data_IF_863430089167
#
_entry.id   IF_863430089167
#
_cell.length_a   1.000
_cell.length_b   1.000
_cell.length_c   1.000
_cell.angle_alpha   90.00
_cell.angle_beta   90.00
_cell.angle_gamma   90.00
#
_symmetry.space_group_name_H-M   'P 1'
#
loop_
_entity.id
_entity.type
_entity.pdbx_description
1 polymer ?
#
# COMPACT_ATOMS: atom_id res chain seq x y z
N UNK A 1 1.30 23.68 8.65
CA UNK A 1 1.47 22.78 7.38
C UNK A 1 2.13 21.23 7.79
N UNK A 2 1.39 20.56 7.19
CA UNK A 2 1.83 19.05 7.14
C UNK A 2 3.66 19.41 6.76
N UNK A 3 4.23 18.43 7.22
CA UNK A 3 6.00 18.00 6.70
C UNK A 3 5.68 17.07 5.69
N UNK A 4 6.30 17.82 4.19
CA UNK A 4 6.28 16.99 3.15
C UNK A 4 7.70 15.94 3.34
N UNK A 5 7.14 14.97 3.82
CA UNK A 5 8.31 13.32 4.21
C UNK A 5 9.04 13.58 2.76
N UNK A 6 8.93 13.95 1.18
CA UNK A 6 9.71 13.62 0.21
C UNK A 6 10.31 14.84 -0.44
N UNK A 7 10.64 15.98 1.13
CA UNK A 7 11.55 17.20 0.63
C UNK A 7 12.55 16.47 1.72
N UNK A 8 12.48 15.62 2.04
CA UNK A 8 13.96 15.42 3.04
C UNK A 8 14.04 13.74 3.34
N UNK A 9 15.29 13.06 3.21
CA UNK A 9 15.36 11.55 3.44
C UNK A 9 14.21 10.99 4.38
N UNK A 10 14.07 9.98 4.04
CA UNK A 10 12.85 9.26 4.29
C UNK A 10 13.24 8.86 6.37
N UNK A 11 12.50 9.58 7.20
CA UNK A 11 12.80 9.27 8.67
C UNK A 11 12.95 7.89 9.04
N UNK A 12 13.54 7.50 9.92
CA UNK A 12 13.34 5.85 10.40
C UNK A 12 12.42 4.78 10.53
N UNK A 13 11.44 6.01 11.51
CA UNK A 13 9.93 5.03 10.99
C UNK A 13 9.58 5.00 9.66
N UNK A 14 9.88 5.88 8.41
CA UNK A 14 9.37 5.18 7.66
C UNK A 14 10.02 4.66 7.07
N UNK A 15 11.42 4.56 6.53
CA UNK A 15 12.12 3.06 7.01
C UNK A 15 12.03 2.30 7.06
N UNK A 16 11.29 1.70 8.39
CA UNK A 16 11.01 0.63 8.83
C UNK A 16 9.34 0.12 8.24
N UNK A 17 8.97 0.76 8.11
CA UNK A 17 7.60 0.73 7.41
C UNK A 17 7.79 0.26 5.94
N UNK A 18 8.40 0.71 5.14
CA UNK A 18 9.09 0.22 3.93
C UNK A 18 9.86 -1.42 4.03
N UNK A 19 10.45 -1.61 5.28
CA UNK A 19 11.70 -2.77 5.24
C UNK A 19 9.94 -3.46 5.66
N UNK A 20 9.25 -3.47 6.67
CA UNK A 20 8.40 -4.32 6.53
C UNK A 20 7.00 -4.76 5.39
N UNK A 21 6.51 -3.88 4.47
CA UNK A 21 6.41 -4.05 3.26
C UNK A 21 7.43 -4.77 2.24
N UNK A 22 8.64 -4.64 2.36
CA UNK A 22 9.69 -5.37 1.54
C UNK A 22 9.79 -6.46 2.20
N UNK A 23 9.96 -7.01 2.80
CA UNK A 23 9.85 -8.79 3.35
C UNK A 23 8.50 -9.16 3.26
N UNK A 24 7.76 -8.31 3.86
CA UNK A 24 6.28 -9.24 3.40
C UNK A 24 5.87 -9.24 2.42
N UNK A 25 6.34 -8.18 1.14
CA UNK A 25 5.90 -8.82 -0.08
C UNK A 25 6.30 -9.64 -0.77
N UNK A 26 7.65 -9.93 -0.77
CA UNK A 26 8.92 -11.07 -1.35
C UNK A 26 8.36 -12.11 -1.01
N UNK A 27 7.63 -12.65 0.25
CA UNK A 27 6.86 -13.98 1.08
C UNK A 27 5.67 -13.59 0.40
N UNK A 28 4.95 -12.48 0.24
CA UNK A 28 3.38 -13.10 -0.28
C UNK A 28 3.36 -13.50 -1.58
N UNK A 29 4.11 -12.20 -2.52
CA UNK A 29 3.86 -13.12 -3.84
C UNK A 29 4.01 -13.88 -4.55
N UNK A 30 5.45 -14.85 -4.12
CA UNK A 30 5.35 -16.23 -4.66
C UNK A 30 4.11 -16.83 -3.97
N UNK A 31 3.64 -16.83 -3.24
CA UNK A 31 2.56 -17.77 -2.70
C UNK A 31 1.55 -17.89 -3.94
N UNK A 32 1.21 -17.11 -4.90
CA UNK A 32 0.13 -16.59 -5.65
C UNK A 32 1.19 -17.37 -7.26
N UNK A 33 2.35 -16.84 -7.36
CA UNK A 33 3.25 -17.10 -8.53
C UNK A 33 3.35 -18.42 -8.40
N UNK A 34 3.59 -19.34 -7.65
CA UNK A 34 4.16 -20.30 -7.68
C UNK A 34 3.32 -21.55 -7.07
N UNK A 35 2.06 -21.00 -6.84
CA UNK A 35 0.92 -21.76 -6.63
C UNK A 35 0.62 -23.10 -7.42
N UNK A 36 0.42 -24.50 -7.32
CA UNK A 36 0.48 -25.55 -8.09
C UNK A 36 -1.06 -25.80 -9.05
N UNK A 37 -1.88 -25.11 -8.45
CA UNK A 37 -3.19 -24.82 -9.01
C UNK A 37 -3.60 -23.28 -8.57
N UNK A 38 -3.66 -22.58 -9.63
CA UNK A 38 -4.43 -21.62 -9.83
C UNK A 38 -5.76 -21.41 -10.02
N UNK A 39 -6.96 -20.65 -10.00
CA UNK A 39 -7.68 -20.46 -9.76
C UNK A 39 -8.41 -18.77 -10.30
N UNK A 40 -7.17 -18.09 -10.75
CA UNK A 40 -6.87 -16.53 -11.43
C UNK A 40 -5.73 -16.69 -12.39
N UNK A 41 -6.86 -15.47 -13.08
CA UNK A 41 -5.25 -15.12 -13.84
C UNK A 41 -4.67 -14.07 -13.66
N UNK A 42 -5.01 -13.33 -12.66
CA UNK A 42 -4.78 -11.56 -12.44
C UNK A 42 -4.42 -11.46 -10.93
N UNK A 43 -2.92 -10.75 -10.72
CA UNK A 43 -2.80 -10.28 -8.96
C UNK A 43 -2.82 -9.24 -8.94
N UNK A 44 -3.66 -8.11 -8.17
CA UNK A 44 -3.76 -6.84 -7.86
C UNK A 44 -3.10 -6.33 -7.01
N UNK A 45 -2.53 -5.37 -7.43
CA UNK A 45 -1.90 -4.75 -6.44
C UNK A 45 -1.81 -3.34 -5.78
N UNK A 46 -2.41 -2.61 -4.75
CA UNK A 46 -2.74 -1.45 -4.32
C UNK A 46 -2.14 -1.23 -3.54
N UNK A 47 -1.19 0.48 -3.75
CA UNK A 47 -0.68 1.55 -3.04
C UNK A 47 -1.66 2.68 -3.07
N UNK A 48 -2.45 3.02 -1.96
CA UNK A 48 -3.08 3.80 -1.73
C UNK A 48 -2.55 5.31 -1.89
N UNK A 49 -1.14 5.47 -1.18
CA UNK A 49 -0.48 6.50 -0.51
C UNK A 49 0.90 6.81 -1.35
N UNK A 50 1.34 6.72 -2.47
CA UNK A 50 2.12 6.18 -3.21
C UNK A 50 3.27 7.01 -2.85
N UNK A 51 2.69 8.51 -2.81
CA UNK A 51 3.70 9.53 -3.00
C UNK A 51 4.04 9.87 -4.18
N UNK A 52 5.79 10.43 -4.18
CA UNK A 52 6.57 10.73 -5.09
C UNK A 52 7.41 9.56 -5.74
N UNK A 53 7.07 8.16 -4.84
CA UNK A 53 7.57 6.57 -4.91
C UNK A 53 9.35 6.68 -5.07
N UNK A 54 9.85 7.54 -4.37
CA UNK A 54 11.18 8.17 -3.69
C UNK A 54 11.39 9.21 -3.04
N UNK A 55 12.39 9.07 -1.91
CA UNK A 55 13.06 10.60 -1.42
C UNK A 55 14.32 11.22 -2.25
N UNK A 56 14.48 12.17 -1.28
CA UNK A 56 15.34 13.37 -2.12
C UNK A 56 16.89 12.56 -2.35
N UNK A 57 17.36 11.19 -1.69
CA UNK A 57 18.45 11.07 -1.62
C UNK A 57 18.09 9.33 -2.40
N UNK A 58 16.94 9.18 -2.89
CA UNK A 58 16.78 8.18 -4.25
C UNK A 58 16.16 7.21 -3.69
N UNK A 59 15.74 6.78 -1.95
CA UNK A 59 15.82 5.79 -1.48
C UNK A 59 14.78 5.86 -1.93
N UNK A 60 14.24 4.27 -2.53
CA UNK A 60 13.18 4.09 -2.74
C UNK A 60 11.98 3.77 -1.66
N UNK A 61 10.73 4.44 -2.18
CA UNK A 61 9.45 4.40 -1.49
C UNK A 61 8.72 3.30 -1.74
N UNK A 62 7.46 3.08 -1.41
CA UNK A 62 7.02 1.84 -1.17
C UNK A 62 6.58 1.34 -2.89
N UNK A 63 6.28 2.42 -3.82
CA UNK A 63 5.82 1.98 -5.43
C UNK A 63 6.75 1.26 -5.62
N UNK A 64 8.10 1.98 -5.98
CA UNK A 64 9.34 1.67 -6.34
C UNK A 64 10.16 0.22 -6.03
N UNK A 65 9.51 -0.48 -4.64
CA UNK A 65 9.53 -1.49 -3.72
C UNK A 65 9.26 -2.67 -4.35
N UNK A 66 7.81 -2.49 -4.17
CA UNK A 66 6.47 -2.95 -4.73
C UNK A 66 7.14 -3.33 -6.33
N UNK A 67 7.03 -2.65 -7.36
CA UNK A 67 7.55 -2.83 -8.94
C UNK A 67 9.06 -3.45 -8.75
N UNK A 68 10.08 -3.20 -7.73
CA UNK A 68 11.47 -3.80 -8.10
C UNK A 68 10.85 -5.46 -7.28
N UNK A 69 9.82 -5.88 -6.93
CA UNK A 69 9.57 -7.01 -6.29
C UNK A 69 9.01 -7.75 -7.84
N UNK A 70 8.07 -7.38 -8.20
CA UNK A 70 7.32 -7.60 -9.42
C UNK A 70 8.84 -8.22 -10.26
N UNK A 71 9.29 -7.30 -10.66
CA UNK A 71 10.76 -7.50 -11.74
C UNK A 71 11.42 -8.59 -11.65
N UNK A 72 11.63 -9.03 -10.00
CA UNK A 72 12.15 -10.37 -9.78
C UNK A 72 11.49 -11.51 -10.36
N UNK A 73 10.33 -11.17 -10.11
CA UNK A 73 9.33 -12.80 -10.83
C UNK A 73 8.72 -12.11 -12.55
N UNK A 74 9.70 -11.58 -12.80
CA UNK A 74 8.66 -11.52 -14.08
C UNK A 74 8.76 -12.41 -15.25
N UNK A 75 9.54 -13.38 -14.64
CA UNK A 75 9.86 -14.56 -15.83
C UNK A 75 8.55 -15.82 -15.02
N UNK A 76 8.86 -15.97 -13.57
CA UNK A 76 7.67 -16.33 -13.31
C UNK A 76 6.13 -16.00 -13.61
N UNK A 77 5.89 -14.61 -14.13
CA UNK A 77 5.25 -14.16 -14.76
C UNK A 77 4.24 -14.24 -15.68
N UNK A 78 5.58 -13.98 -16.83
CA UNK A 78 5.43 -14.76 -18.14
C UNK A 78 5.21 -15.78 -18.52
N UNK A 79 5.50 -16.33 -17.58
CA UNK A 79 5.91 -18.31 -17.74
C UNK A 79 3.97 -18.97 -17.57
N UNK A 80 3.54 -18.37 -16.57
CA UNK A 80 2.04 -18.87 -15.96
C UNK A 80 0.85 -17.99 -16.59
N UNK A 81 1.84 -16.64 -17.71
CA UNK A 81 0.59 -15.65 -17.88
C UNK A 81 -0.54 -14.69 -16.97
N UNK A 82 0.22 -14.80 -15.63
CA UNK A 82 -0.47 -14.09 -14.80
C UNK A 82 -0.41 -12.68 -15.40
N UNK A 83 -1.62 -11.64 -15.33
CA UNK A 83 -1.68 -10.42 -15.26
C UNK A 83 -1.16 -9.58 -14.01
N UNK A 84 -0.46 -9.23 -13.62
CA UNK A 84 0.02 -8.27 -12.19
C UNK A 84 -0.11 -6.75 -12.32
N UNK A 85 -1.12 -6.14 -11.95
CA UNK A 85 -1.33 -4.83 -11.85
C UNK A 85 -1.17 -4.44 -10.89
N UNK A 86 -0.66 -3.67 -11.07
CA UNK A 86 -0.23 -2.60 -10.08
C UNK A 86 -1.15 -1.06 -10.10
N UNK A 87 -1.96 -1.05 -8.69
CA UNK A 87 -2.71 0.17 -8.91
C UNK A 87 -2.06 1.03 -7.80
N UNK A 88 -1.20 2.55 -8.32
CA UNK A 88 -0.50 3.49 -7.33
C UNK A 88 -1.70 4.67 -7.10
N UNK A 89 -1.87 5.48 -6.46
CA UNK A 89 -2.69 6.12 -6.05
C UNK A 89 -2.02 7.46 -4.69
N UNK A 90 -1.90 8.57 -5.44
CA UNK A 90 -1.29 9.61 -4.76
C UNK A 90 -2.66 10.50 -5.20
N UNK A 91 -2.74 11.79 -4.27
CA UNK A 91 -3.91 12.52 -4.27
C UNK A 91 -3.30 14.18 -4.63
N UNK A 92 -2.05 14.23 -4.33
CA UNK A 92 -1.57 15.23 -5.25
C UNK A 92 -0.60 15.43 -6.09
N UNK A 93 -1.87 15.99 -7.16
CA UNK A 93 -0.86 16.16 -8.46
C UNK A 93 0.16 16.05 -9.11
N UNK A 94 0.98 16.95 -8.51
CA UNK A 94 2.46 17.40 -8.71
C UNK A 94 3.54 16.27 -8.43
N UNK A 95 3.17 15.31 -6.82
CA UNK A 95 3.43 14.07 -6.72
C UNK A 95 3.26 13.08 -7.79
N UNK A 96 2.40 13.40 -8.23
CA UNK A 96 1.33 12.14 -9.60
C UNK A 96 2.12 12.30 -10.41
N UNK A 97 2.50 13.38 -11.12
CA UNK A 97 3.90 13.89 -12.24
C UNK A 97 4.83 12.91 -11.97
N UNK A 98 5.28 13.71 -10.59
CA UNK A 98 6.75 13.05 -10.09
C UNK A 98 6.78 11.53 -10.39
N UNK A 99 5.39 10.99 -9.40
CA UNK A 99 6.15 9.32 -9.64
C UNK A 99 5.94 8.79 -10.67
N UNK A 100 4.88 9.15 -12.29
CA UNK A 100 4.85 8.51 -13.00
C UNK A 100 6.28 8.68 -14.10
N UNK A 101 7.19 9.87 -14.14
CA UNK A 101 8.70 10.04 -14.01
C UNK A 101 9.55 8.51 -13.44
N UNK A 102 9.29 8.52 -12.10
CA UNK A 102 10.11 7.66 -10.75
C UNK A 102 9.71 6.50 -11.44
N UNK A 103 8.65 5.71 -12.12
CA UNK A 103 7.91 4.56 -12.15
C UNK A 103 8.25 4.56 -13.72
N UNK A 104 8.31 5.56 -14.37
CA UNK A 104 8.88 4.91 -16.00
C UNK A 104 10.36 4.80 -16.20
N UNK A 105 10.78 5.74 -15.85
CA UNK A 105 12.74 5.55 -14.98
C UNK A 105 13.01 3.99 -14.47
N UNK A 106 12.04 3.62 -13.39
CA UNK A 106 12.25 2.09 -13.05
C UNK A 106 12.45 1.29 -14.53
N UNK A 107 11.05 0.93 -15.07
CA UNK A 107 10.47 0.26 -16.12
C UNK A 107 11.88 0.05 -16.98
N UNK A 108 12.14 1.17 -17.52
CA UNK A 108 13.55 1.77 -18.83
C UNK A 108 14.78 0.42 -18.36
N UNK A 109 15.48 0.44 -16.98
CA UNK A 109 16.39 0.13 -16.37
C UNK A 109 16.07 -1.57 -15.94
N UNK A 110 15.00 -2.32 -16.59
CA UNK A 110 15.03 -3.68 -15.96
C UNK A 110 16.27 -4.33 -16.17
N UNK A 111 16.71 -5.01 -15.22
CA UNK A 111 17.99 -5.72 -15.04
C UNK A 111 17.74 -7.24 -16.27
N UNK A 112 15.86 -7.37 -16.45
CA UNK A 112 16.11 -8.76 -17.53
C UNK A 112 16.23 -8.06 -18.82
N UNK A 113 16.43 -6.59 -19.44
CA UNK A 113 16.55 -6.79 -20.49
C UNK A 113 18.00 -6.67 -20.88
N UNK A 114 18.22 -7.69 -22.04
CA UNK A 114 18.55 -8.13 -22.88
C UNK A 114 16.86 -9.39 -23.09
N UNK A 115 17.28 -10.34 -22.26
CA UNK A 115 16.77 -11.43 -21.93
C UNK A 115 15.16 -11.32 -22.31
N UNK A 116 14.93 -10.13 -21.79
CA UNK A 116 13.36 -9.99 -21.73
C UNK A 116 12.54 -10.14 -23.59
N UNK A 117 11.44 -10.97 -23.29
CA UNK A 117 11.21 -11.31 -25.10
C UNK A 117 10.63 -9.75 -25.38
N UNK A 118 10.52 -8.79 -24.64
CA UNK A 118 9.75 -7.73 -24.91
C UNK A 118 10.53 -6.42 -24.57
N UNK A 119 10.57 -5.79 -26.18
CA UNK A 119 11.18 -5.22 -26.04
C UNK A 119 10.86 -3.17 -25.76
N UNK A 120 9.82 -3.26 -25.09
CA UNK A 120 8.92 -1.78 -24.97
C UNK A 120 8.50 -1.95 -23.52
N UNK A 121 8.09 -0.84 -22.75
CA UNK A 121 7.02 -0.51 -21.26
C UNK A 121 6.04 -1.43 -21.68
N UNK A 122 5.16 -1.21 -23.40
CA UNK A 122 3.69 -1.75 -23.31
C UNK A 122 3.81 -3.20 -23.17
N UNK A 123 5.08 -3.61 -23.46
CA UNK A 123 4.78 -5.05 -23.92
C UNK A 123 5.24 -5.87 -21.91
N UNK A 124 5.18 -5.14 -21.26
CA UNK A 124 5.44 -5.52 -19.93
C UNK A 124 4.46 -6.13 -19.36
N UNK A 125 4.74 -7.48 -18.65
CA UNK A 125 3.60 -8.43 -18.04
C UNK A 125 2.79 -7.42 -16.50
N UNK A 126 3.00 -6.57 -16.38
CA UNK A 126 2.85 -5.66 -15.64
C UNK A 126 1.65 -4.91 -15.70
N UNK A 127 0.76 -4.42 -15.65
CA UNK A 127 -0.06 -3.38 -15.86
C UNK A 127 0.04 -2.45 -14.84
N UNK A 128 0.70 -0.77 -14.95
CA UNK A 128 0.51 0.31 -14.02
C UNK A 128 -0.68 1.23 -14.21
N UNK A 129 -1.29 1.36 -13.41
CA UNK A 129 -2.22 2.38 -13.13
C UNK A 129 -1.35 3.59 -12.31
N UNK A 130 -1.83 4.61 -12.74
CA UNK A 130 -1.56 5.72 -11.71
C UNK A 130 -2.56 6.50 -11.57
N UNK A 131 -2.98 7.02 -10.51
CA UNK A 131 -4.44 7.52 -10.20
C UNK A 131 -4.17 8.97 -9.44
N UNK A 132 -4.65 9.38 -9.29
CA UNK A 132 -4.90 11.10 -8.55
C UNK A 132 -6.27 11.60 -8.07
N UNK A 133 -6.81 10.17 -7.70
CA UNK A 133 -8.17 10.33 -7.02
C UNK A 133 -8.01 10.15 -4.84
N UNK A 134 -8.92 10.87 -4.62
CA UNK A 134 -9.16 11.02 -3.09
C UNK A 134 -9.13 9.49 -2.69
N UNK A 135 -8.65 9.04 -1.31
CA UNK A 135 -8.39 7.78 -1.26
C UNK A 135 -9.94 7.00 -0.91
N UNK A 136 -10.90 7.56 -0.41
CA UNK A 136 -12.37 7.24 -0.03
C UNK A 136 -12.77 6.88 -1.45
N UNK A 137 -12.74 7.81 -2.24
CA UNK A 137 -13.37 7.29 -3.37
C UNK A 137 -13.01 6.23 -4.38
N UNK A 138 -11.37 6.17 -4.57
CA UNK A 138 -10.80 5.49 -4.89
C UNK A 138 -11.42 4.34 -4.28
N UNK A 139 -11.27 3.86 -3.13
CA UNK A 139 -11.45 2.74 -2.40
C UNK A 139 -12.78 2.23 -2.38
N UNK A 140 -14.03 3.28 -2.13
CA UNK A 140 -15.31 2.92 -2.72
C UNK A 140 -15.46 2.20 -3.68
N UNK A 141 -15.10 2.83 -4.84
CA UNK A 141 -15.07 2.55 -6.32
C UNK A 141 -14.40 1.02 -6.67
N UNK A 142 -13.14 0.66 -6.27
CA UNK A 142 -12.59 -0.77 -6.10
C UNK A 142 -13.23 -1.91 -5.38
N UNK A 143 -13.65 -1.58 -3.81
CA UNK A 143 -14.49 -2.12 -3.32
C UNK A 143 -15.36 -3.38 -3.63
N UNK A 144 -16.33 -2.10 -4.55
CA UNK A 144 -17.25 -2.90 -5.51
C UNK A 144 -16.93 -4.02 -6.25
N UNK A 145 -15.98 -3.54 -7.16
CA UNK A 145 -15.10 -4.68 -7.44
C UNK A 145 -14.83 -5.69 -7.38
N UNK A 146 -14.04 -5.55 -6.01
CA UNK A 146 -13.17 -6.63 -5.33
C UNK A 146 -14.13 -7.84 -4.70
N UNK A 147 -15.56 -6.74 -4.26
CA UNK A 147 -16.87 -7.79 -3.82
C UNK A 147 -17.49 -8.94 -4.67
N UNK A 148 -17.05 -8.11 -5.73
CA UNK A 148 -17.55 -8.97 -7.30
C UNK A 148 -16.86 -10.22 -7.82
N UNK A 149 -15.38 -10.48 -7.64
CA UNK A 149 -14.36 -10.93 -8.16
C UNK A 149 -13.43 -11.61 -6.94
N UNK A 150 -14.38 -12.18 -5.87
CA UNK A 150 -13.13 -12.53 -4.55
C UNK A 150 -12.08 -14.07 -4.99
N UNK A 151 -12.37 -14.13 -5.78
CA UNK A 151 -11.13 -15.56 -6.10
C UNK A 151 -9.75 -14.55 -6.49
N UNK A 152 -9.85 -12.94 -6.52
CA UNK A 152 -8.82 -12.87 -7.03
C UNK A 152 -7.40 -12.56 -5.91
N UNK A 153 -6.35 -12.70 -5.72
CA UNK A 153 -5.57 -12.46 -4.85
C UNK A 153 -5.33 -10.93 -4.77
N UNK A 154 -5.14 -10.57 -3.93
CA UNK A 154 -5.07 -8.63 -3.79
C UNK A 154 -4.08 -8.01 -2.83
N UNK A 155 -3.43 -7.56 -2.91
CA UNK A 155 -2.94 -7.13 -1.47
C UNK A 155 -2.30 -5.55 -2.02
N UNK A 156 -2.85 -4.80 -0.33
CA UNK A 156 -3.24 -3.52 -0.02
C UNK A 156 -1.84 -2.99 0.57
N UNK A 157 -1.48 -2.41 0.23
CA UNK A 157 -0.56 -0.98 1.55
C UNK A 157 -1.09 0.36 1.48
N UNK A 158 -1.45 0.54 2.64
CA UNK A 158 -2.05 1.55 3.32
C UNK A 158 -1.24 2.58 4.17
N UNK A 159 -0.46 3.18 3.90
CA UNK A 159 0.76 4.39 4.69
C UNK A 159 -0.07 5.72 4.70
N UNK A 160 -1.51 5.61 5.42
CA UNK A 160 -1.82 6.95 5.35
C UNK A 160 -1.35 8.32 6.22
N UNK A 161 -1.28 9.40 6.14
CA UNK A 161 -0.94 10.59 6.88
C UNK A 161 -2.34 10.55 8.01
N UNK A 162 -1.69 10.04 9.40
CA UNK A 162 -2.52 10.20 10.07
C UNK A 162 -3.34 9.27 10.36
N UNK A 163 -4.83 9.55 11.07
CA UNK A 163 -5.49 8.86 11.66
C UNK A 163 -7.23 8.43 10.35
N UNK A 164 -7.21 9.42 9.53
CA UNK A 164 -8.60 10.04 8.57
C UNK A 164 -8.82 8.77 7.86
N UNK A 165 -7.99 8.12 7.34
CA UNK A 165 -8.26 7.18 5.96
C UNK A 165 -9.15 5.93 6.47
N UNK A 166 -8.07 5.11 7.14
CA UNK A 166 -8.76 4.20 7.76
C UNK A 166 -9.53 3.76 8.93
N UNK A 167 -10.79 4.49 9.04
CA UNK A 167 -11.35 4.36 9.82
C UNK A 167 -12.23 3.18 9.92
N UNK A 168 -12.77 2.72 11.22
CA UNK A 168 -13.18 1.56 11.38
C UNK A 168 -14.36 0.65 10.41
N UNK A 169 -14.71 1.79 9.45
CA UNK A 169 -15.99 1.09 8.48
C UNK A 169 -15.12 0.80 7.63
N UNK A 170 -14.09 1.62 7.26
CA UNK A 170 -12.98 1.56 5.79
C UNK A 170 -12.36 -0.10 6.77
N UNK A 171 -12.14 -0.08 7.85
CA UNK A 171 -11.19 -1.36 7.95
C UNK A 171 -12.45 -2.59 8.02
N UNK A 172 -13.23 -2.47 8.15
CA UNK A 172 -14.81 -3.77 8.40
C UNK A 172 -14.93 -4.15 6.96
N UNK A 173 -15.01 -3.41 5.77
CA UNK A 173 -14.91 -3.28 4.16
C UNK A 173 -13.58 -4.17 4.29
N UNK A 174 -12.38 -4.28 4.87
CA UNK A 174 -10.99 -4.52 4.25
C UNK A 174 -10.79 -6.26 4.59
N UNK A 175 -11.17 -6.57 6.10
CA UNK A 175 -11.31 -7.49 6.72
C UNK A 175 -12.48 -8.67 5.71
N UNK A 176 -13.66 -7.91 5.16
CA UNK A 176 -14.55 -8.77 4.78
C UNK A 176 -14.32 -9.36 3.18
N UNK A 177 -13.17 -8.26 2.75
CA UNK A 177 -12.11 -8.95 1.18
C UNK A 177 -11.91 -10.50 1.18
N UNK A 178 -12.58 -11.28 0.83
CA UNK A 178 -11.73 -12.25 0.24
C UNK A 178 -10.16 -12.31 -0.50
N UNK A 179 -9.40 -13.47 -0.28
CA UNK A 179 -7.70 -13.50 -0.77
C UNK A 179 -7.18 -11.75 -0.69
N UNK A 180 -7.18 -11.15 0.03
CA UNK A 180 -7.21 -10.11 0.24
C UNK A 180 -5.88 -9.98 1.39
N UNK A 181 -4.78 -9.23 1.15
CA UNK A 181 -3.93 -9.00 2.56
C UNK A 181 -3.78 -7.33 2.33
N UNK A 182 -3.64 -7.12 3.54
CA UNK A 182 -3.39 -5.72 3.76
C UNK A 182 -2.37 -5.08 4.68
N UNK A 183 -1.58 -4.33 4.37
CA UNK A 183 -0.91 -3.56 5.43
C UNK A 183 -1.18 -2.08 5.59
N UNK A 184 -1.60 -1.95 6.98
CA UNK A 184 -2.07 -0.24 7.09
C UNK A 184 -1.25 0.36 8.96
N UNK A 185 -0.15 1.65 8.51
CA UNK A 185 -0.01 2.04 9.43
C UNK A 185 -0.61 3.10 10.21
N UNK A 186 -1.09 2.95 11.49
CA UNK A 186 -1.59 4.31 12.14
C UNK A 186 -0.68 4.82 13.22
N UNK A 187 -0.52 6.21 13.22
CA UNK A 187 0.24 6.86 14.31
C UNK A 187 -0.22 7.25 15.68
N UNK A 188 -0.15 6.38 16.27
CA UNK A 188 -0.15 5.83 17.59
C UNK A 188 -0.07 7.09 19.00
N UNK A 189 1.25 7.97 18.15
CA UNK A 189 1.41 8.84 19.19
C UNK A 189 0.24 10.13 18.45
N UNK A 190 -0.19 10.24 17.55
CA UNK A 190 -0.86 11.20 17.15
C UNK A 190 -1.88 10.65 17.79
N UNK A 191 -2.62 9.77 17.83
CA UNK A 191 -3.57 8.78 18.12
C UNK A 191 -4.20 9.42 19.61
N UNK A 192 -3.15 9.60 20.50
CA UNK A 192 -3.15 9.55 21.83
C UNK A 192 -2.81 10.89 21.98
N UNK A 193 -2.54 11.87 21.57
CA UNK A 193 -2.43 13.30 21.71
C UNK A 193 -3.77 14.12 21.15
N UNK A 194 -4.44 13.41 20.41
CA UNK A 194 -5.38 14.28 19.82
C UNK A 194 -6.68 13.84 20.05
N UNK A 195 -7.12 12.11 21.08
CA UNK A 195 -7.96 11.47 21.63
C UNK A 195 -9.05 11.80 21.79
N UNK A 196 -8.77 13.37 22.78
CA UNK A 196 -10.01 14.60 23.02
C UNK A 196 -10.71 15.27 21.92
N UNK A 197 -10.20 15.50 21.06
CA UNK A 197 -10.55 16.01 19.46
C UNK A 197 -11.74 15.68 19.24
N UNK A 198 -12.91 16.32 19.24
CA UNK A 198 -14.19 16.45 18.40
C UNK A 198 -13.75 15.48 17.30
N UNK A 199 -13.24 15.84 16.50
CA UNK A 199 -12.61 16.12 15.15
C UNK A 199 -12.12 14.84 15.02
N UNK A 200 -11.44 13.83 16.32
CA UNK A 200 -10.65 12.55 16.39
C UNK A 200 -11.61 11.47 16.51
N UNK A 201 -12.63 11.73 17.44
CA UNK A 201 -13.44 11.08 17.64
C UNK A 201 -14.40 10.46 16.71
N UNK A 202 -14.35 11.11 15.86
CA UNK A 202 -14.92 10.95 14.21
C UNK A 202 -14.49 9.47 13.29
N UNK A 203 -12.98 9.53 13.68
CA UNK A 203 -12.16 8.94 12.76
C UNK A 203 -12.42 7.76 13.62
N UNK A 204 -11.70 7.50 14.94
CA UNK A 204 -11.59 6.75 16.02
C UNK A 204 -12.62 7.08 17.53
N UNK A 205 -12.92 6.11 17.53
CA UNK A 205 -13.66 5.73 18.73
C UNK A 205 -12.95 5.44 19.87
N UNK A 206 -12.15 6.23 20.33
CA UNK A 206 -11.09 6.22 21.48
C UNK A 206 -11.21 7.14 22.35
N UNK A 207 -11.31 6.80 23.54
CA UNK A 207 -11.27 8.19 25.15
C UNK A 207 -9.56 8.64 25.41
N UNK A 208 -9.38 9.61 25.93
CA UNK A 208 -7.98 9.59 26.29
C UNK A 208 -7.70 8.63 27.69
N UNK A 209 -8.75 8.58 28.39
CA UNK A 209 -8.53 7.81 29.33
C UNK A 209 -8.07 6.11 29.12
N UNK A 210 -8.69 5.73 28.02
CA UNK A 210 -8.33 4.30 27.03
C UNK A 210 -6.66 4.31 27.33
N UNK A 211 -6.06 6.11 26.39
CA UNK A 211 -4.58 5.97 26.82
C UNK A 211 -3.88 6.02 27.67
N UNK A 212 -4.36 6.67 28.95
CA UNK A 212 -3.43 7.22 29.87
C UNK A 212 -3.68 5.67 30.90
N UNK A 213 -4.85 5.02 30.80
CA UNK A 213 -4.46 3.44 31.40
C UNK A 213 -3.54 2.85 30.88
N UNK A 214 -3.04 2.82 29.93
CA UNK A 214 -1.89 2.32 29.31
C UNK A 214 -0.71 2.71 29.39
N UNK A 215 -0.57 3.86 30.48
CA UNK A 215 1.09 4.87 29.99
C UNK A 215 1.52 5.11 28.30
N UNK A 216 2.65 5.56 28.35
CA UNK A 216 3.16 6.13 27.08
C UNK A 216 3.28 5.31 26.14
N UNK A 217 4.21 4.11 26.88
CA UNK A 217 4.46 2.98 25.92
C UNK A 217 3.26 1.78 25.39
N UNK A 218 2.24 2.16 25.59
CA UNK A 218 1.34 1.05 25.06
C UNK A 218 0.16 1.42 24.52
N UNK A 219 0.31 2.65 24.06
CA UNK A 219 -1.05 3.81 22.63
C UNK A 219 -1.21 2.66 21.25
N UNK A 220 -0.16 2.24 20.77
CA UNK A 220 -0.23 0.75 20.28
C UNK A 220 -0.92 -0.40 20.38
N UNK A 221 -1.29 -0.42 21.44
CA UNK A 221 -2.16 -1.72 21.90
C UNK A 221 -3.20 -1.24 21.94
N UNK A 222 -3.72 -0.15 22.45
CA UNK A 222 -4.63 0.51 22.27
C UNK A 222 -5.47 0.58 21.25
N UNK A 223 -4.50 1.07 20.10
CA UNK A 223 -4.89 0.83 18.73
C UNK A 223 -5.39 -0.34 18.12
N UNK A 224 -4.38 -1.26 18.34
CA UNK A 224 -4.35 -2.30 18.09
C UNK A 224 -5.60 -3.33 18.44
N UNK A 225 -6.35 -3.32 19.94
CA UNK A 225 -6.77 -3.67 20.47
C UNK A 225 -8.24 -3.28 19.87
N UNK A 226 -8.46 -1.91 19.51
CA UNK A 226 -10.00 -0.99 18.48
C UNK A 226 -9.92 -2.01 17.62
N UNK A 227 -8.58 -2.15 16.74
CA UNK A 227 -8.99 -2.72 15.19
C UNK A 227 -9.82 -4.20 15.62
N UNK A 228 -8.97 -4.79 16.44
CA UNK A 228 -9.33 -6.30 16.64
C UNK A 228 -10.22 -6.40 17.12
N UNK A 229 -11.54 -5.46 17.90
CA UNK A 229 -12.72 -5.57 18.18
C UNK A 229 -13.50 -5.34 17.19
N UNK A 230 -13.29 -5.15 15.77
CA UNK A 230 -14.24 -4.82 14.46
C UNK A 230 -14.25 -5.79 13.64
N UNK A 231 -13.06 -7.01 14.21
CA UNK A 231 -13.18 -8.82 13.43
C UNK A 231 -14.21 -9.25 13.88
#
# INVERSE_FOLDING_TARGET
MARDIHKSSFDEGTQIKLLILNEYFKEWLPVFLRARKKYWDRIIIYDFFAGEGKDVDGTQGSPLIILSELKNYCQDILKDKILCHLILNEYDKIKVEILRNNVTNKLKHCKNYPSCPKTTNEDCTFQITIEDKDFRSLFMEVYKSMKSNPELPRFMFLDQYGIKQITGDVFRKLVELKRTDFIFFISSSFASRFAEMPEFKKYLKLSREEFDLNKSFHCHRVIFNYYKQLI
#
